data_IF_944783379693
#
_entry.id   IF_944783379693
#
_cell.length_a   1.000
_cell.length_b   1.000
_cell.length_c   1.000
_cell.angle_alpha   90.00
_cell.angle_beta   90.00
_cell.angle_gamma   90.00
#
_symmetry.space_group_name_H-M   'P 1'
#
loop_
_entity.id
_entity.type
_entity.pdbx_description
1 polymer ?
#
# COMPACT_ATOMS: atom_id res chain seq x y z
N UNK A 1 -2.47 -13.01 -8.18
CA UNK A 1 -1.20 -13.02 -7.83
C UNK A 1 0.13 -13.26 -8.24
N UNK A 2 0.75 -13.06 -9.41
CA UNK A 2 1.85 -12.98 -10.42
C UNK A 2 2.67 -11.92 -9.82
N UNK A 3 1.85 -10.69 -9.90
CA UNK A 3 2.36 -9.39 -9.61
C UNK A 3 2.66 -9.22 -8.92
N UNK A 4 1.96 -9.73 -7.48
CA UNK A 4 2.48 -9.42 -5.91
C UNK A 4 4.12 -10.41 -5.82
N UNK A 5 3.33 -11.10 -6.06
CA UNK A 5 4.84 -12.19 -6.17
C UNK A 5 6.11 -11.70 -6.66
N UNK A 6 6.39 -10.95 -8.04
CA UNK A 6 7.44 -10.70 -8.47
C UNK A 6 7.51 -9.41 -8.16
N UNK A 7 6.83 -8.46 -7.54
CA UNK A 7 7.04 -7.21 -6.49
C UNK A 7 7.84 -7.66 -5.39
N UNK A 8 7.59 -8.98 -4.63
CA UNK A 8 8.30 -9.26 -3.30
C UNK A 8 9.27 -9.98 -3.90
N UNK A 9 9.37 -10.51 -4.97
CA UNK A 9 11.15 -11.01 -5.46
C UNK A 9 12.14 -9.71 -5.81
N UNK A 10 11.06 -8.94 -6.52
CA UNK A 10 11.93 -7.65 -6.61
C UNK A 10 12.61 -6.78 -5.62
N UNK A 11 12.00 -6.34 -4.48
CA UNK A 11 11.86 -6.08 -3.19
C UNK A 11 13.21 -6.92 -2.40
N UNK A 12 13.22 -8.39 -2.94
CA UNK A 12 14.10 -9.01 -1.74
C UNK A 12 15.26 -9.21 -2.59
N UNK A 13 15.69 -8.95 -3.87
CA UNK A 13 17.17 -8.73 -5.11
C UNK A 13 17.66 -7.34 -4.63
N UNK A 14 16.81 -6.41 -4.61
CA UNK A 14 17.50 -5.27 -4.45
C UNK A 14 17.73 -4.42 -2.87
N UNK A 15 17.01 -5.30 -1.69
CA UNK A 15 17.03 -5.16 -0.42
C UNK A 15 17.61 -5.78 0.51
N UNK A 16 18.98 -6.38 0.75
CA UNK A 16 19.23 -7.55 1.56
C UNK A 16 18.83 -7.77 2.78
N UNK A 17 18.11 -6.78 3.51
CA UNK A 17 17.80 -6.44 4.53
C UNK A 17 16.40 -7.06 5.17
N UNK A 18 15.47 -6.25 3.41
CA UNK A 18 14.10 -6.97 3.68
C UNK A 18 14.12 -8.22 3.34
N UNK A 19 15.12 -9.17 2.75
CA UNK A 19 15.58 -10.31 1.84
C UNK A 19 15.69 -11.29 3.95
N UNK A 20 16.10 -10.64 4.10
CA UNK A 20 16.91 -11.28 5.80
C UNK A 20 15.56 -11.25 6.82
N UNK A 21 14.72 -10.77 6.60
CA UNK A 21 13.57 -10.31 7.05
C UNK A 21 12.22 -11.29 7.04
N UNK A 22 12.49 -11.43 5.67
CA UNK A 22 11.49 -12.59 5.12
C UNK A 22 11.87 -13.84 5.23
N UNK A 23 13.28 -14.08 5.22
CA UNK A 23 13.33 -15.47 5.43
C UNK A 23 13.80 -15.75 6.53
N UNK A 24 13.77 -14.80 7.70
CA UNK A 24 13.88 -15.34 9.26
C UNK A 24 12.42 -15.12 9.77
N UNK A 25 11.35 -15.11 8.81
CA UNK A 25 10.01 -15.08 9.45
C UNK A 25 9.30 -13.66 10.03
N UNK A 26 10.28 -12.44 9.82
CA UNK A 26 10.04 -11.28 10.65
C UNK A 26 8.71 -10.64 9.82
N UNK A 27 8.77 -10.43 8.68
CA UNK A 27 7.74 -9.85 7.87
C UNK A 27 6.94 -10.67 7.70
N UNK A 28 5.86 -10.47 7.06
CA UNK A 28 4.75 -10.58 6.07
C UNK A 28 5.02 -10.66 4.42
N UNK A 29 4.87 -11.65 4.05
CA UNK A 29 5.07 -11.19 2.38
C UNK A 29 4.11 -10.09 2.15
N UNK A 30 4.61 -9.25 1.30
CA UNK A 30 3.85 -7.63 0.37
C UNK A 30 2.54 -8.27 0.04
N UNK A 31 1.52 -7.65 0.62
CA UNK A 31 0.28 -7.47 0.10
C UNK A 31 -0.41 -6.79 -0.74
N UNK A 32 -1.22 -6.69 -1.73
CA UNK A 32 -2.21 -5.92 -2.90
C UNK A 32 -3.19 -5.83 -2.58
N UNK A 33 -4.04 -4.51 -2.49
CA UNK A 33 -5.16 -4.58 -2.50
C UNK A 33 -5.94 -3.32 -3.96
N UNK A 34 -6.68 -3.80 -4.48
CA UNK A 34 -6.71 -3.29 -5.41
C UNK A 34 -8.00 -2.16 -5.04
N UNK A 35 -8.00 -1.26 -5.65
CA UNK A 35 -8.83 0.22 -4.88
C UNK A 35 -9.73 0.46 -6.49
N UNK A 36 -10.71 0.93 -5.96
CA UNK A 36 -11.99 1.40 -7.13
C UNK A 36 -11.39 2.65 -7.78
N UNK A 37 -11.62 2.67 -8.80
CA UNK A 37 -11.43 3.78 -9.34
C UNK A 37 -11.43 5.18 -8.91
N UNK A 38 -10.31 5.95 -8.81
CA UNK A 38 -10.47 7.56 -8.10
C UNK A 38 -10.85 7.16 -6.38
N UNK A 39 -10.22 6.13 -5.92
CA UNK A 39 -10.43 5.92 -4.39
C UNK A 39 -9.51 7.04 -3.60
N UNK A 40 -8.40 7.59 -3.95
CA UNK A 40 -7.34 8.48 -3.20
C UNK A 40 -8.50 9.88 -3.56
N UNK A 41 -8.64 10.02 -4.33
CA UNK A 41 -9.69 11.44 -4.51
C UNK A 41 -10.74 11.77 -4.17
N UNK A 42 -11.26 10.27 -3.80
CA UNK A 42 -12.73 10.16 -2.91
C UNK A 42 -12.26 10.66 -1.65
N UNK A 43 -11.43 9.36 -1.17
CA UNK A 43 -10.79 9.56 0.21
C UNK A 43 -10.48 10.94 0.60
N UNK A 44 -9.32 11.85 -0.12
CA UNK A 44 -9.13 13.42 0.08
C UNK A 44 -10.43 13.79 0.34
N UNK A 45 -11.28 13.69 -0.91
CA UNK A 45 -12.34 14.57 -0.77
C UNK A 45 -13.04 14.66 0.53
N UNK A 46 -13.76 13.23 1.14
CA UNK A 46 -13.90 12.92 2.48
C UNK A 46 -13.51 13.48 3.95
N UNK A 47 -12.35 13.62 3.62
CA UNK A 47 -11.21 14.36 4.98
C UNK A 47 -11.29 15.81 4.54
N UNK A 48 -11.58 16.01 3.48
CA UNK A 48 -11.94 18.03 3.01
C UNK A 48 -10.52 18.45 2.97
N UNK A 49 -9.75 17.44 2.22
CA UNK A 49 -7.84 17.82 2.32
C UNK A 49 -8.06 17.54 0.51
N UNK A 50 -9.25 17.42 -0.14
CA UNK A 50 -8.68 17.27 -1.63
C UNK A 50 -8.54 18.64 -1.82
N UNK A 51 -7.21 18.90 -2.77
CA UNK A 51 -6.58 19.94 -3.27
C UNK A 51 -5.53 21.14 -2.43
N UNK A 52 -4.89 22.21 -3.11
CA UNK A 52 -4.39 22.81 -2.17
C UNK A 52 -2.60 22.27 -2.13
N UNK A 53 -2.32 22.57 -1.21
CA UNK A 53 -0.73 21.71 -0.82
C UNK A 53 -1.18 20.56 0.15
N UNK A 54 -2.52 19.62 0.16
CA UNK A 54 -2.12 18.25 0.25
C UNK A 54 -1.91 17.63 -0.72
N UNK A 55 -1.40 16.61 -0.01
CA UNK A 55 -0.94 15.24 -0.96
C UNK A 55 -1.26 13.92 -0.64
N UNK A 56 -1.39 13.58 -1.42
CA UNK A 56 -1.97 11.91 -0.90
C UNK A 56 -0.40 10.99 -0.70
N UNK A 57 0.13 10.99 0.84
CA UNK A 57 1.09 10.21 1.06
C UNK A 57 1.30 8.75 0.43
N UNK A 58 2.45 8.61 -0.06
CA UNK A 58 2.74 7.48 -0.91
C UNK A 58 3.77 5.87 0.15
N UNK A 59 4.36 6.63 1.32
CA UNK A 59 4.32 5.84 1.71
C UNK A 59 4.60 6.27 3.86
N UNK A 60 4.37 5.00 4.21
CA UNK A 60 3.76 5.20 5.24
C UNK A 60 4.90 4.29 6.61
N UNK A 61 4.72 4.24 7.57
CA UNK A 61 5.41 3.27 8.41
C UNK A 61 4.20 3.21 9.41
N UNK A 62 3.09 3.66 9.17
CA UNK A 62 1.51 3.03 9.86
C UNK A 62 0.74 2.47 8.70
N UNK A 63 -0.50 2.31 9.39
CA UNK A 63 -1.62 1.64 8.28
C UNK A 63 -2.86 2.70 8.63
N UNK A 64 -2.71 4.06 9.16
CA UNK A 64 -3.78 5.05 9.46
C UNK A 64 -4.42 5.03 7.77
N UNK A 65 -3.57 5.34 6.76
CA UNK A 65 -4.07 5.46 5.56
C UNK A 65 -4.90 4.25 4.67
N UNK A 66 -3.74 2.97 5.37
CA UNK A 66 -4.35 1.53 4.66
C UNK A 66 -6.19 1.35 4.90
N UNK A 67 -5.98 1.61 6.61
CA UNK A 67 -7.43 1.67 6.83
C UNK A 67 -8.05 2.67 6.86
N UNK A 68 -8.08 4.00 6.50
CA UNK A 68 -8.80 4.66 5.90
C UNK A 68 -9.41 4.08 4.39
N UNK A 69 -8.37 3.41 3.49
CA UNK A 69 -8.98 3.40 2.26
C UNK A 69 -9.63 2.30 2.54
N UNK A 70 -10.10 1.33 3.79
CA UNK A 70 -10.58 -0.01 2.98
C UNK A 70 -12.25 -0.06 2.80
N UNK A 71 -13.06 0.92 2.83
CA UNK A 71 -14.18 1.87 2.13
C UNK A 71 -14.35 1.99 0.65
N UNK A 72 -12.99 1.70 0.43
CA UNK A 72 -12.21 2.29 -1.42
C UNK A 72 -11.98 0.99 -1.82
N UNK A 73 -11.96 -0.52 -1.01
CA UNK A 73 -11.44 -1.37 -1.84
C UNK A 73 -12.49 -1.84 -3.23
N UNK A 74 -11.72 -2.46 -3.89
CA UNK A 74 -12.16 -2.63 -5.47
C UNK A 74 -13.01 -4.33 -5.02
N UNK A 75 -14.24 -4.16 -4.63
CA UNK A 75 -15.17 -5.42 -4.67
C UNK A 75 -14.77 -6.80 -5.36
N UNK A 76 -14.92 -7.54 -5.26
CA UNK A 76 -14.19 -8.82 -6.31
C UNK A 76 -15.62 -9.00 -7.46
#
# INVERSE_FOLDING_TARGET
VAFGATLNQQLSEQNVYYKDLMVGNILAPLEIKLLQPQAFIQYMKSIGKLGGQNKVPRLSNDRSLADALENYLQQP
#
